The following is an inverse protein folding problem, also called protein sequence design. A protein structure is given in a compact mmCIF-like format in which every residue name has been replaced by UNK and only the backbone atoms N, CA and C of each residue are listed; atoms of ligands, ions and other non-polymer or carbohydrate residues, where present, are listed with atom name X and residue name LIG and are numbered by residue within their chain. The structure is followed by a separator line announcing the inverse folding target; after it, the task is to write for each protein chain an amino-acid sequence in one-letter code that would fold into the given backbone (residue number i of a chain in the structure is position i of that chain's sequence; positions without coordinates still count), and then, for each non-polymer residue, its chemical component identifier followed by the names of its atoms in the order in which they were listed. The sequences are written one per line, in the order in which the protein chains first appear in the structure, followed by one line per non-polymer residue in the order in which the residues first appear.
data_IF_299779875382
#
_entry.id   IF_299779875382
#
_cell.length_a   1.000
_cell.length_b   1.000
_cell.length_c   1.000
_cell.angle_alpha   90.00
_cell.angle_beta   90.00
_cell.angle_gamma   90.00
#
_symmetry.space_group_name_H-M   'P 1'
#
loop_
_entity.id
_entity.type
_entity.pdbx_description
1 polymer ?
#
# COMPACT_ATOMS: atom_id res chain seq x y z
N UNK A 1 -18.90 -19.76 11.22
CA UNK A 1 -18.73 -19.60 10.21
C UNK A 1 -19.34 -18.31 8.97
N UNK A 2 -18.39 -17.85 9.08
CA UNK A 2 -18.60 -16.62 7.74
C UNK A 2 -18.21 -16.79 6.32
N UNK A 3 -19.17 -16.95 5.22
CA UNK A 3 -18.86 -16.96 3.98
C UNK A 3 -19.16 -15.88 2.76
N UNK A 4 -17.97 -15.64 2.07
CA UNK A 4 -17.46 -15.04 1.34
C UNK A 4 -17.90 -15.46 0.09
N UNK A 5 -18.32 -15.09 -1.60
CA UNK A 5 -18.60 -15.56 -2.61
C UNK A 5 -17.50 -14.59 -3.09
N UNK A 6 -16.81 -14.66 -3.93
CA UNK A 6 -15.75 -13.71 -5.14
C UNK A 6 -16.78 -14.31 -5.95
N UNK A 7 -16.25 -13.52 -7.16
CA UNK A 7 -16.66 -13.79 -8.79
C UNK A 7 -16.30 -12.87 -9.78
N UNK A 8 -15.63 -13.15 -11.23
CA UNK A 8 -15.73 -12.62 -12.16
C UNK A 8 -16.11 -13.53 -13.44
N UNK A 9 -17.09 -13.43 -14.70
CA UNK A 9 -17.02 -13.89 -15.84
C UNK A 9 -17.48 -15.35 -15.91
N UNK A 10 -18.33 -15.49 -14.73
CA UNK A 10 -19.29 -16.15 -14.17
C UNK A 10 -18.11 -17.88 -13.54
N UNK A 11 -17.15 -17.46 -12.81
CA UNK A 11 -16.60 -18.06 -12.22
C UNK A 11 -16.64 -17.57 -10.66
N UNK A 12 -17.50 -18.81 -9.48
CA UNK A 12 -17.47 -18.47 -8.37
C UNK A 12 -16.09 -19.05 -7.74
N UNK A 13 -16.11 -18.59 -6.45
CA UNK A 13 -14.81 -19.03 -5.44
C UNK A 13 -15.43 -18.65 -4.42
N UNK A 14 -15.58 -19.23 -3.13
CA UNK A 14 -15.57 -19.27 -2.28
C UNK A 14 -14.58 -18.79 -1.01
N UNK A 15 -14.80 -18.07 0.04
CA UNK A 15 -13.87 -17.83 1.30
C UNK A 15 -14.65 -18.44 2.35
N UNK A 16 -14.67 -19.23 3.25
CA UNK A 16 -14.80 -19.45 4.61
C UNK A 16 -14.18 -18.88 5.61
N UNK A 17 -14.47 -18.22 6.15
CA UNK A 17 -14.08 -17.56 7.36
C UNK A 17 -14.13 -18.33 9.08
N UNK A 18 -13.61 -18.24 10.05
CA UNK A 18 -14.12 -18.23 11.04
C UNK A 18 -15.16 -17.41 11.80
N UNK A 19 -16.02 -18.10 12.71
CA UNK A 19 -16.70 -17.09 13.57
C UNK A 19 -16.28 -15.57 13.78
N UNK A 20 -16.96 -15.16 13.98
CA UNK A 20 -16.90 -13.53 14.42
C UNK A 20 -16.63 -13.13 15.23
N UNK A 21 -17.12 -13.86 16.15
CA UNK A 21 -16.07 -14.45 17.83
C UNK A 21 -15.05 -14.59 17.98
N UNK A 22 -14.58 -15.55 17.22
CA UNK A 22 -13.36 -16.54 17.46
C UNK A 22 -12.24 -15.74 17.28
N UNK A 23 -11.15 -15.67 18.18
CA UNK A 23 -10.03 -15.48 18.18
C UNK A 23 -9.08 -16.22 16.80
N UNK A 24 -8.57 -14.99 16.03
CA UNK A 24 -7.33 -14.87 15.00
C UNK A 24 -6.10 -14.93 15.76
N UNK A 25 -5.88 -14.42 17.00
CA UNK A 25 -4.70 -14.58 17.91
C UNK A 25 -5.23 -13.88 19.13
N UNK A 26 -4.47 -14.10 20.34
CA UNK A 26 -5.01 -13.59 21.62
C UNK A 26 -5.46 -12.08 22.11
N UNK A 27 -6.59 -12.40 22.24
CA UNK A 27 -6.85 -10.33 22.73
C UNK A 27 -7.20 -9.91 20.99
N UNK A 28 -7.61 -10.75 19.84
CA UNK A 28 -7.90 -10.32 18.75
C UNK A 28 -9.36 -10.84 18.06
N UNK A 29 -10.57 -10.58 18.21
CA UNK A 29 -11.36 -11.25 17.57
C UNK A 29 -11.33 -11.55 16.24
N UNK A 30 -12.24 -12.17 15.21
CA UNK A 30 -12.30 -11.86 13.88
C UNK A 30 -13.19 -10.87 13.76
N UNK A 31 -13.92 -10.77 14.15
CA UNK A 31 -14.90 -9.69 13.68
C UNK A 31 -15.94 -10.06 12.29
N UNK A 32 -17.13 -9.22 11.84
CA UNK A 32 -17.78 -9.62 10.80
C UNK A 32 -17.14 -9.31 9.62
N UNK A 33 -17.18 -10.05 8.23
CA UNK A 33 -16.34 -9.15 7.23
C UNK A 33 -17.12 -7.91 6.47
N UNK A 34 -18.16 -8.12 6.96
CA UNK A 34 -18.88 -6.89 6.31
C UNK A 34 -18.89 -5.73 6.88
N UNK A 35 -18.47 -5.75 8.36
CA UNK A 35 -17.76 -4.36 9.15
C UNK A 35 -16.61 -4.39 8.64
N UNK A 36 -16.69 -2.66 8.52
CA UNK A 36 -15.30 -2.64 8.03
C UNK A 36 -14.10 -2.36 9.09
N UNK A 37 -12.51 -2.61 8.65
CA UNK A 37 -11.40 -2.45 9.36
C UNK A 37 -11.46 -3.81 10.14
N UNK A 38 -12.51 -4.64 10.35
CA UNK A 38 -12.14 -6.03 10.74
C UNK A 38 -11.18 -6.80 10.49
N UNK A 39 -11.05 -7.24 11.29
CA UNK A 39 -9.59 -8.61 10.60
C UNK A 39 -10.55 -9.44 9.43
N UNK A 40 -11.58 -9.95 9.42
CA UNK A 40 -12.39 -10.68 8.52
C UNK A 40 -12.32 -9.59 7.47
N UNK A 41 -12.95 -8.36 7.54
CA UNK A 41 -12.82 -7.10 6.72
C UNK A 41 -11.51 -7.42 5.44
N UNK A 42 -10.28 -7.44 6.28
CA UNK A 42 -9.22 -6.90 5.87
C UNK A 42 -8.71 -8.45 4.52
N UNK A 43 -8.95 -9.79 5.46
CA UNK A 43 -8.75 -10.97 5.32
C UNK A 43 -9.69 -10.95 3.94
N UNK A 44 -11.19 -10.98 4.05
CA UNK A 44 -11.90 -10.86 1.88
C UNK A 44 -11.35 -9.98 1.48
N UNK A 45 -11.04 -8.68 1.85
CA UNK A 45 -10.55 -7.89 0.98
C UNK A 45 -9.31 -8.37 0.29
N UNK A 46 -8.08 -9.02 0.75
CA UNK A 46 -7.00 -9.67 0.39
C UNK A 46 -7.52 -10.36 -0.23
N UNK A 47 -8.34 -11.41 -0.20
CA UNK A 47 -8.53 -12.54 -0.71
C UNK A 47 -9.30 -12.69 -2.02
N UNK A 48 -10.67 -11.48 -1.72
CA UNK A 48 -10.68 -10.66 -3.74
C UNK A 48 -9.96 -10.07 -4.25
N UNK A 49 -9.00 -9.06 -3.85
CA UNK A 49 -7.94 -8.80 -5.11
C UNK A 49 -7.21 -9.82 -5.28
N UNK A 50 -7.14 -10.89 -4.33
CA UNK A 50 -5.56 -11.61 -5.18
C UNK A 50 -4.26 -11.13 -5.21
N UNK A 51 -3.34 -11.58 -4.79
CA UNK A 51 -1.78 -11.38 -5.59
C UNK A 51 -2.02 -10.96 -7.02
N UNK A 52 -1.95 -9.39 -7.13
CA UNK A 52 -1.15 -8.70 -7.61
C UNK A 52 -0.69 -9.17 -9.47
N UNK A 53 -0.67 -9.46 -10.45
CA UNK A 53 -0.08 -10.22 -11.90
C UNK A 53 1.02 -9.90 -12.09
N UNK A 54 1.41 -8.61 -11.80
CA UNK A 54 2.42 -7.79 -12.44
C UNK A 54 3.63 -7.82 -10.80
N UNK A 55 3.15 -8.37 -9.75
CA UNK A 55 3.82 -8.15 -8.14
C UNK A 55 3.55 -7.07 -7.25
N UNK A 56 4.79 -6.78 -7.14
CA UNK A 56 4.74 -5.25 -6.25
C UNK A 56 5.66 -4.59 -6.45
N UNK A 57 6.84 -5.15 -7.25
CA UNK A 57 7.98 -4.54 -8.42
C UNK A 57 7.68 -2.92 -8.60
N UNK A 58 8.34 -2.05 -8.21
CA UNK A 58 8.26 -0.69 -8.44
C UNK A 58 9.31 -0.68 -9.47
N UNK A 59 10.14 -1.43 -9.78
CA UNK A 59 11.05 -1.29 -10.65
C UNK A 59 12.27 -3.05 -10.79
N UNK A 60 12.78 -2.77 -11.94
CA UNK A 60 13.70 -4.28 -12.22
C UNK A 60 14.36 -4.74 -11.70
N UNK A 61 15.66 -3.93 -10.63
CA UNK A 61 16.91 -4.28 -10.51
C UNK A 61 16.61 -3.77 -8.57
N UNK A 62 17.37 -4.41 -7.73
CA UNK A 62 17.66 -3.91 -6.86
C UNK A 62 18.14 -2.42 -6.56
N UNK A 63 18.64 -2.07 -7.69
CA UNK A 63 19.96 -0.66 -7.55
C UNK A 63 18.07 0.23 -7.74
N UNK A 64 17.47 0.10 -8.60
CA UNK A 64 16.25 0.83 -8.54
C UNK A 64 15.40 0.92 -7.64
N UNK A 65 15.03 -0.52 -7.26
CA UNK A 65 14.19 -0.56 -6.19
C UNK A 65 14.34 0.22 -4.92
N UNK A 66 15.59 0.36 -4.67
CA UNK A 66 16.37 0.88 -3.24
C UNK A 66 16.66 2.17 -3.58
N UNK A 67 16.58 3.02 -5.06
CA UNK A 67 16.41 4.72 -5.47
C UNK A 67 15.42 5.13 -5.11
N UNK A 68 14.10 3.98 -5.65
CA UNK A 68 12.73 4.34 -5.43
C UNK A 68 12.16 4.59 -3.99
N UNK A 69 12.66 3.52 -3.46
CA UNK A 69 12.32 3.51 -1.66
C UNK A 69 13.09 4.58 -1.12
N UNK A 70 14.18 5.12 -0.99
CA UNK A 70 14.86 6.07 -0.77
C UNK A 70 14.53 7.20 -1.16
N UNK A 71 14.50 8.10 -2.10
CA UNK A 71 13.94 8.83 -2.44
C UNK A 71 12.39 9.48 -2.39
N UNK A 72 11.99 8.11 -2.34
CA UNK A 72 10.14 7.91 -2.55
C UNK A 72 9.95 8.41 -1.11
N UNK A 73 10.64 7.80 0.65
CA UNK A 73 10.45 7.69 1.38
C UNK A 73 9.76 8.91 2.07
N UNK A 74 9.48 8.89 2.82
CA UNK A 74 8.91 9.65 4.46
C UNK A 74 8.89 11.02 4.29
N UNK A 75 7.98 11.58 4.30
CA UNK A 75 7.87 13.01 3.49
C UNK A 75 7.75 13.52 2.62
N UNK A 76 8.20 12.82 1.23
CA UNK A 76 7.91 13.61 0.33
C UNK A 76 6.41 13.01 -0.80
N UNK A 77 5.76 14.18 -1.31
CA UNK A 77 4.46 13.47 -1.94
C UNK A 77 5.26 12.05 -3.39
N UNK A 78 4.52 11.55 -3.20
CA UNK A 78 4.90 10.56 -3.77
C UNK A 78 5.25 10.53 -5.67
N UNK A 79 4.59 11.21 -6.37
CA UNK A 79 4.93 11.90 -7.81
C UNK A 79 6.54 12.34 -7.43
N UNK A 80 6.39 12.98 -6.39
CA UNK A 80 7.86 14.22 -6.51
C UNK A 80 9.30 13.12 -5.97
N UNK A 81 8.72 12.50 -5.21
CA UNK A 81 9.83 11.14 -5.40
C UNK A 81 9.95 9.99 -6.45
N UNK A 82 9.29 9.61 -7.18
CA UNK A 82 9.64 8.86 -8.55
C UNK A 82 9.97 9.65 -9.45
N UNK A 83 9.74 11.28 -9.36
CA UNK A 83 10.23 11.57 -10.53
C UNK A 83 12.22 11.75 -10.09
N UNK A 84 11.82 11.93 -8.81
CA UNK A 84 13.54 12.06 -8.50
C UNK A 84 14.01 10.63 -8.71
N UNK A 85 13.67 9.75 -8.55
CA UNK A 85 14.07 8.06 -8.68
C UNK A 85 14.58 8.18 -10.00
N UNK A 86 13.41 8.88 -11.07
CA UNK A 86 13.30 8.52 -12.52
C UNK A 86 14.73 9.08 -12.82
N UNK A 87 15.00 9.70 -12.67
CA UNK A 87 15.70 10.94 -12.95
C UNK A 87 17.18 10.53 -12.55
N UNK A 88 17.37 9.67 -11.56
CA UNK A 88 18.69 9.02 -10.70
C UNK A 88 18.93 7.75 -11.20
N UNK A 89 17.68 7.04 -11.96
CA UNK A 89 17.82 5.80 -12.77
C UNK A 89 18.11 6.02 -13.85
N UNK A 90 17.60 6.81 -14.56
CA UNK A 90 18.13 6.90 -16.16
C UNK A 90 19.38 7.62 -15.89
N UNK A 91 20.31 8.29 -15.05
CA UNK A 91 21.21 8.77 -15.29
C UNK A 91 22.36 7.46 -14.67
N UNK A 92 22.00 6.70 -13.89
CA UNK A 92 22.76 4.98 -13.53
C UNK A 92 22.62 4.25 -14.74
N UNK A 93 21.59 4.22 -15.70
CA UNK A 93 21.71 3.76 -16.54
C UNK A 93 22.65 4.53 -17.98
N UNK A 94 22.86 5.81 -18.13
CA UNK A 94 23.32 6.25 -19.26
C UNK A 94 25.15 6.49 -18.64
N UNK A 95 25.07 6.11 -17.27
CA UNK A 95 26.90 5.79 -16.88
C UNK A 95 27.22 4.88 -15.87
N UNK A 96 26.93 3.58 -16.32
CA UNK A 96 27.01 2.61 -14.90
C UNK A 96 28.04 2.36 -14.55
N UNK A 97 28.96 2.66 -14.96
CA UNK A 97 30.58 2.75 -14.52
C UNK A 97 31.28 4.18 -13.86
N UNK A 98 30.21 5.26 -14.01
CA UNK A 98 30.48 6.20 -13.20
C UNK A 98 30.68 6.64 -11.93
N UNK A 99 31.38 7.43 -11.97
CA UNK A 99 31.90 8.06 -9.75
C UNK A 99 30.01 8.64 -9.62
N UNK A 100 29.40 7.51 -8.92
CA UNK A 100 27.89 8.25 -8.31
C UNK A 100 27.92 8.80 -6.85
N UNK A 101 28.80 9.85 -7.03
CA UNK A 101 29.41 10.27 -5.44
C UNK A 101 28.08 11.01 -5.01
N UNK A 102 28.75 12.11 -3.80
CA UNK A 102 27.67 12.80 -3.36
C UNK A 102 27.78 13.85 -4.72
N UNK A 103 28.50 14.91 -5.52
CA UNK A 103 28.68 15.96 -5.72
C UNK A 103 27.63 15.37 -7.35
N UNK A 104 27.81 14.31 -7.32
CA UNK A 104 27.32 13.74 -8.51
C UNK A 104 25.65 13.63 -8.08
N UNK A 105 25.21 12.88 -7.23
CA UNK A 105 23.63 12.96 -6.47
C UNK A 105 23.21 14.42 -6.15
N UNK A 106 24.33 15.14 -5.43
CA UNK A 106 23.63 16.53 -5.13
C UNK A 106 23.09 17.38 -6.28
N UNK A 107 24.05 17.15 -7.11
CA UNK A 107 23.46 17.81 -8.40
C UNK A 107 22.19 17.36 -9.65
N UNK A 108 22.29 16.02 -9.48
CA UNK A 108 20.95 15.80 -10.15
C UNK A 108 19.33 15.99 -9.27
N UNK A 109 19.64 15.89 -8.01
CA UNK A 109 18.55 16.22 -6.78
C UNK A 109 18.41 17.32 -6.57
N UNK A 110 19.45 18.45 -6.75
CA UNK A 110 19.28 20.02 -6.96
C UNK A 110 18.09 20.43 -7.86
N UNK A 111 18.49 20.05 -8.92
CA UNK A 111 17.85 20.33 -10.40
C UNK A 111 16.11 20.46 -9.86
N UNK A 112 15.09 21.10 -10.29
CA UNK A 112 14.08 20.87 -10.44
C UNK A 112 13.52 20.12 -11.36
N UNK A 113 12.60 19.12 -10.56
CA UNK A 113 12.04 18.07 -10.97
C UNK A 113 10.74 18.70 -11.77
N UNK A 114 10.62 17.58 -12.57
CA UNK A 114 9.13 17.78 -13.96
C UNK A 114 7.93 17.14 -12.96
N UNK A 115 6.88 18.07 -12.56
CA UNK A 115 5.95 16.60 -12.11
C UNK A 115 4.64 17.16 -12.58
N UNK A 116 3.84 16.62 -13.36
CA UNK A 116 2.37 16.68 -14.10
C UNK A 116 2.78 17.78 -14.85
N UNK A 117 4.22 18.38 -15.82
CA UNK A 117 4.07 19.45 -16.54
C UNK A 117 4.54 20.63 -15.70
N UNK A 118 4.97 20.29 -13.97
CA UNK A 118 5.46 21.87 -13.13
C UNK A 118 7.06 21.48 -12.73
N UNK A 119 7.36 22.39 -12.63
CA UNK A 119 8.62 22.53 -12.02
C UNK A 119 8.73 22.41 -10.25
N UNK A 120 9.10 21.73 -9.71
CA UNK A 120 8.88 21.01 -8.22
C UNK A 120 10.61 20.93 -7.89
N UNK A 121 10.48 21.92 -6.53
CA UNK A 121 12.39 21.93 -6.18
C UNK A 121 12.01 20.35 -5.54
N UNK A 122 12.84 19.88 -4.96
CA UNK A 122 12.98 18.68 -3.87
C UNK A 122 13.34 18.89 -2.80
N UNK A 123 12.43 18.69 -1.94
CA UNK A 123 13.28 19.56 -0.44
C UNK A 123 14.08 18.77 0.06
N UNK A 124 13.98 17.70 0.02
CA UNK A 124 15.32 16.86 1.03
C UNK A 124 16.72 16.80 -0.17
N UNK A 125 16.89 17.23 -1.38
CA UNK A 125 17.51 17.54 -2.12
C UNK A 125 19.43 16.88 -1.60
N UNK A 126 19.53 17.67 -0.51
CA UNK A 126 20.95 18.00 0.66
C UNK A 126 20.89 16.49 1.35
N UNK A 127 19.86 16.12 1.77
CA UNK A 127 20.18 15.02 2.94
C UNK A 127 20.22 13.84 2.19
N UNK A 128 18.63 13.51 1.27
CA UNK A 128 19.06 12.56 0.12
C UNK A 128 19.90 11.73 -0.60
N UNK A 129 20.76 13.19 -0.91
CA UNK A 129 22.03 12.76 -2.13
C UNK A 129 23.38 12.06 -1.06
N UNK A 130 23.39 12.69 -0.01
CA UNK A 130 24.20 12.26 0.38
C UNK A 130 23.72 10.60 1.06
N UNK A 131 22.46 10.23 1.30
CA UNK A 131 22.24 8.64 1.81
C UNK A 131 22.52 8.00 0.17
N UNK A 132 21.95 8.99 -0.65
CA UNK A 132 22.02 7.73 -2.21
C UNK A 132 23.53 7.50 -2.37
N UNK A 133 24.51 8.69 -2.07
CA UNK A 133 25.80 8.00 -2.48
C UNK A 133 26.40 7.45 -1.79
N UNK A 134 26.16 7.03 -0.68
CA UNK A 134 26.75 6.17 0.26
C UNK A 134 25.84 4.89 -0.01
N UNK A 135 24.18 4.58 -0.15
CA UNK A 135 23.86 3.56 0.03
C UNK A 135 24.15 2.87 -1.75
N UNK A 136 24.44 3.72 -2.82
CA UNK A 136 24.61 2.78 -3.93
C UNK A 136 26.41 2.66 -3.75
N UNK A 137 27.09 3.46 -3.26
CA UNK A 137 28.44 2.64 -3.31
C UNK A 137 28.21 0.96 -2.04
N UNK A 138 27.83 1.10 -0.98
CA UNK A 138 27.73 -0.38 -0.38
C UNK A 138 26.57 -0.96 -0.90
N UNK A 139 25.76 -0.72 -1.84
CA UNK A 139 24.97 -1.55 -2.37
C UNK A 139 25.73 -3.13 -3.17
N UNK A 140 26.71 -2.38 -3.84
CA UNK A 140 27.73 -3.03 -4.39
C UNK A 140 28.39 -4.40 -3.82
N UNK A 141 28.38 -4.16 -2.39
CA UNK A 141 28.68 -5.18 -1.67
C UNK A 141 27.75 -6.09 -1.04
N UNK A 142 26.19 -5.52 -1.73
CA UNK A 142 25.49 -6.49 -1.28
C UNK A 142 25.16 -7.54 -2.19
N UNK A 143 25.18 -9.02 -2.35
CA UNK A 143 24.72 -10.19 -3.24
C UNK A 143 23.09 -10.50 -2.81
N UNK A 144 21.99 -9.95 -3.47
CA UNK A 144 20.77 -10.29 -2.81
C UNK A 144 20.57 -12.10 -3.78
N UNK A 145 21.45 -12.79 -3.85
CA UNK A 145 20.84 -13.70 -4.26
C UNK A 145 21.68 -14.91 -3.35
N UNK A 146 22.37 -14.79 -2.90
CA UNK A 146 23.11 -15.40 -1.54
C UNK A 146 22.08 -14.83 -0.39
N UNK A 147 21.37 -13.97 0.02
CA UNK A 147 20.62 -13.67 0.88
C UNK A 147 19.26 -13.99 1.13
N UNK A 148 18.88 -14.73 2.14
CA UNK A 148 17.04 -14.78 2.52
C UNK A 148 16.63 -13.62 2.92
N UNK A 149 15.09 -13.29 2.80
CA UNK A 149 14.54 -11.85 3.09
C UNK A 149 14.99 -11.20 4.08
N UNK A 150 15.37 -11.93 5.34
CA UNK A 150 15.46 -11.17 6.53
C UNK A 150 16.79 -10.81 6.90
N UNK A 151 17.79 -11.84 5.78
CA UNK A 151 19.14 -11.27 5.99
C UNK A 151 19.17 -9.84 4.92
N UNK A 152 18.38 -10.07 3.96
CA UNK A 152 19.18 -8.53 3.05
C UNK A 152 17.95 -7.73 3.64
N UNK A 153 17.00 -7.53 3.98
CA UNK A 153 16.47 -6.78 5.09
C UNK A 153 17.56 -6.02 6.48
N UNK A 154 18.43 -7.13 6.95
CA UNK A 154 19.24 -6.53 7.88
C UNK A 154 20.68 -5.56 7.15
N UNK A 155 20.80 -6.08 5.98
CA UNK A 155 21.85 -5.88 4.97
C UNK A 155 21.37 -4.69 4.65
N UNK A 156 20.16 -4.35 4.15
CA UNK A 156 19.85 -2.89 3.56
C UNK A 156 19.86 -2.20 4.82
N UNK A 157 19.72 -2.13 5.94
CA UNK A 157 19.45 -1.68 7.25
C UNK A 157 20.89 -0.93 7.62
N UNK A 158 21.54 -1.58 7.31
CA UNK A 158 23.24 -0.91 7.36
C UNK A 158 23.58 0.02 6.00
N UNK A 159 22.78 0.31 5.07
CA UNK A 159 23.37 1.99 4.46
C UNK A 159 22.31 2.70 4.72
N UNK A 160 23.32 4.15 4.76
CA UNK A 160 22.70 5.25 5.10
C UNK A 160 21.59 5.63 4.55
N UNK A 161 20.51 6.08 5.92
CA UNK A 161 18.89 6.19 4.92
C UNK A 161 17.99 5.40 4.80
N UNK A 162 18.57 4.22 4.91
CA UNK A 162 17.71 3.17 5.11
C UNK A 162 17.26 2.43 6.12
N UNK A 163 15.98 2.83 7.13
CA UNK A 163 15.30 1.96 8.47
C UNK A 163 14.86 0.69 7.49
N UNK A 164 14.04 0.13 9.28
CA UNK A 164 13.96 -1.31 8.71
C UNK A 164 12.76 -0.67 8.26
N UNK A 165 11.69 0.12 8.24
CA UNK A 165 10.84 0.42 7.37
C UNK A 165 10.83 0.36 6.17
N UNK A 166 11.94 1.16 5.51
CA UNK A 166 12.76 1.33 4.01
C UNK A 166 12.91 0.34 3.50
N UNK A 167 13.94 -1.00 4.21
CA UNK A 167 14.64 -1.87 3.80
C UNK A 167 13.16 -3.07 3.86
N UNK A 168 12.51 -3.37 4.54
CA UNK A 168 11.45 -4.11 4.65
C UNK A 168 10.38 -3.93 3.39
N UNK A 169 10.14 -2.50 2.76
CA UNK A 169 9.32 -2.02 1.58
C UNK A 169 10.21 -2.29 0.24
N UNK A 170 11.60 -2.24 0.61
CA UNK A 170 12.34 -2.59 -0.16
C UNK A 170 12.09 -4.58 -0.75
N UNK A 171 12.76 -5.35 0.46
CA UNK A 171 12.69 -6.63 0.17
C UNK A 171 11.04 -7.21 0.14
N UNK A 172 10.01 -7.05 0.78
CA UNK A 172 8.63 -6.72 -0.22
C UNK A 172 8.52 -6.78 -1.74
N UNK A 173 8.71 -5.22 -2.15
CA UNK A 173 8.63 -4.92 -3.51
C UNK A 173 9.65 -6.09 -4.13
N UNK A 174 10.93 -6.06 -4.10
CA UNK A 174 11.49 -6.98 -4.82
C UNK A 174 11.01 -8.49 -4.98
N UNK A 175 10.55 -8.70 -3.52
CA UNK A 175 10.48 -10.32 -3.95
C UNK A 175 9.60 -11.00 -3.33
N UNK A 176 7.80 -10.34 -3.28
CA UNK A 176 6.90 -10.21 -2.62
C UNK A 176 6.87 -11.05 -1.05
N UNK A 177 7.53 -10.51 -0.21
CA UNK A 177 8.38 -11.36 0.78
C UNK A 177 6.97 -11.17 2.15
N UNK A 178 6.97 -12.44 2.45
CA UNK A 178 5.66 -12.44 3.59
C UNK A 178 6.15 -12.42 4.86
N UNK A 179 7.94 -12.14 4.71
CA UNK A 179 8.15 -12.23 5.91
C UNK A 179 8.67 -10.89 6.71
N UNK A 180 8.29 -10.01 6.48
CA UNK A 180 8.47 -8.32 6.59
C UNK A 180 7.56 -7.85 6.64
N UNK A 181 7.21 -6.83 7.35
CA UNK A 181 6.01 -5.87 7.76
C UNK A 181 6.53 -4.49 7.25
N UNK A 182 5.54 -3.38 6.64
CA UNK A 182 5.92 -2.27 6.29
C UNK A 182 4.90 -1.15 7.02
N UNK A 183 5.70 -1.41 8.22
CA UNK A 183 4.76 -0.29 9.17
C UNK A 183 4.55 1.15 9.20
N UNK A 184 3.63 1.35 8.02
CA UNK A 184 3.49 3.28 8.05
C UNK A 184 2.76 3.83 9.12
N UNK A 185 1.88 4.67 9.11
CA UNK A 185 1.37 5.50 9.74
C UNK A 185 -0.41 4.71 9.30
N UNK A 186 -0.56 4.18 8.77
CA UNK A 186 -1.93 3.51 7.51
C UNK A 186 -2.14 2.40 8.05
N UNK A 187 -1.05 1.40 8.09
CA UNK A 187 -1.00 -0.02 8.75
C UNK A 187 -0.72 -0.09 10.80
N UNK A 188 -0.09 0.98 10.88
CA UNK A 188 -0.03 1.01 12.70
C UNK A 188 -1.89 1.81 12.85
N UNK A 189 -2.77 2.22 12.25
CA UNK A 189 -3.73 2.72 12.56
C UNK A 189 -5.16 1.93 12.79
N UNK A 190 -4.90 0.49 11.81
CA UNK A 190 -5.59 -0.43 11.28
C UNK A 190 -5.20 -1.05 12.21
N UNK A 191 -4.23 -1.73 12.65
CA UNK A 191 -3.64 -2.93 13.83
C UNK A 191 -3.79 -2.09 14.73
N UNK A 192 -4.18 -0.75 15.62
CA UNK A 192 -4.64 0.01 16.24
C UNK A 192 -5.97 -0.81 16.82
N UNK A 193 -6.49 -0.25 15.35
CA UNK A 193 -8.11 -0.35 15.65
C UNK A 193 -8.53 -1.78 16.05
N UNK A 194 -7.87 -2.66 15.33
CA UNK A 194 -7.86 -4.27 15.02
C UNK A 194 -7.39 -4.74 16.68
N UNK A 195 -6.95 -4.37 17.63
CA UNK A 195 -6.21 -4.58 18.78
C UNK A 195 -5.04 -5.35 18.42
N UNK A 196 -4.68 -5.60 17.26
CA UNK A 196 -3.31 -6.18 16.97
C UNK A 196 -1.68 -5.82 17.21
N UNK A 197 -2.31 -4.11 17.75
CA UNK A 197 -0.96 -3.10 18.15
C UNK A 197 -1.62 -2.43 19.75
N UNK A 198 -0.64 -1.96 20.24
CA UNK A 198 -1.58 -1.38 21.67
C UNK A 198 -1.78 0.12 20.92
N UNK A 199 -2.61 0.94 21.61
CA UNK A 199 -3.43 2.08 21.53
C UNK A 199 -2.19 3.28 21.22
N UNK A 200 -1.08 3.28 21.26
CA UNK A 200 0.30 3.81 21.72
C UNK A 200 1.68 3.24 21.06
N UNK A 201 1.22 2.39 20.53
CA UNK A 201 2.40 1.76 19.30
C UNK A 201 3.03 2.48 18.43
N UNK A 202 4.34 2.89 19.09
CA UNK A 202 5.35 3.60 18.33
C UNK A 202 6.40 2.68 17.53
N UNK A 203 6.19 2.80 15.99
CA UNK A 203 7.01 1.94 15.22
C UNK A 203 8.36 2.80 14.89
N UNK A 204 8.80 3.64 15.36
CA UNK A 204 10.18 4.22 15.44
C UNK A 204 10.83 3.56 17.17
N UNK A 205 10.47 3.33 17.71
CA UNK A 205 10.54 2.97 19.24
C UNK A 205 11.13 1.33 19.07
N UNK A 206 9.74 0.76 18.54
CA UNK A 206 9.11 -1.00 18.60
C UNK A 206 8.87 -1.88 17.21
N UNK A 207 9.75 -1.16 16.31
CA UNK A 207 9.57 -1.73 14.85
C UNK A 207 9.44 -3.52 14.43
N UNK A 208 10.64 -3.75 15.24
CA UNK A 208 10.32 -5.28 15.13
C UNK A 208 9.44 -5.66 15.74
N UNK A 209 8.98 -5.20 17.26
CA UNK A 209 7.99 -6.47 17.76
C UNK A 209 6.66 -6.16 16.82
N UNK A 210 6.26 -4.62 16.73
CA UNK A 210 5.36 -4.25 16.17
C UNK A 210 5.09 -5.28 14.40
N UNK A 211 6.54 -5.44 14.33
CA UNK A 211 6.35 -6.56 12.64
C UNK A 211 6.07 -7.74 12.77
N UNK A 212 6.65 -8.07 14.69
CA UNK A 212 6.64 -9.61 14.84
C UNK A 212 4.88 -9.86 14.89
N UNK A 213 4.11 -8.69 15.39
CA UNK A 213 2.80 -8.61 15.63
C UNK A 213 2.09 -8.40 14.87
N UNK A 214 2.12 -7.81 13.50
CA UNK A 214 1.93 -7.77 12.36
C UNK A 214 1.56 -9.38 11.70
N UNK A 215 3.19 -9.94 11.77
CA UNK A 215 3.11 -11.20 10.50
C UNK A 215 2.39 -12.48 11.47
N UNK A 216 2.33 -12.34 13.23
CA UNK A 216 1.68 -13.09 13.56
C UNK A 216 -0.22 -12.75 13.30
N UNK A 217 -0.42 -11.96 13.44
CA UNK A 217 -2.02 -11.87 13.05
C UNK A 217 -2.20 -12.52 11.81
N UNK A 218 -0.94 -12.06 10.79
CA UNK A 218 -1.40 -12.60 9.12
C UNK A 218 -1.14 -13.66 9.35
N UNK A 219 -0.46 -14.60 9.89
CA UNK A 219 -0.20 -15.99 10.11
C UNK A 219 -1.50 -17.11 10.94
N UNK A 220 -1.95 -16.20 11.91
CA UNK A 220 -3.38 -16.81 12.19
C UNK A 220 -4.49 -16.13 11.39
N UNK A 221 -4.39 -15.68 10.84
CA UNK A 221 -5.60 -15.21 9.50
C UNK A 221 -5.46 -16.25 8.63
N UNK A 222 -4.09 -16.66 8.28
CA UNK A 222 -3.65 -17.68 7.18
C UNK A 222 -3.90 -16.47 5.72
N UNK A 223 -3.12 -15.85 5.96
CA UNK A 223 -3.21 -14.39 5.51
C UNK A 223 -1.70 -14.10 4.91
N UNK A 224 -1.62 -13.43 3.35
CA UNK A 224 -0.34 -13.05 2.93
C UNK A 224 0.32 -11.95 3.61
N UNK A 225 1.16 -11.77 4.48
CA UNK A 225 1.36 -10.56 5.01
C UNK A 225 1.70 -9.49 3.81
N UNK A 226 2.36 -9.56 2.74
CA UNK A 226 2.75 -8.64 2.10
C UNK A 226 1.22 -8.05 1.00
N UNK A 227 0.45 -8.50 1.22
CA UNK A 227 -1.16 -8.46 0.63
C UNK A 227 -1.90 -7.99 1.36
N UNK A 228 -2.10 -8.16 2.85
CA UNK A 228 -2.78 -7.59 3.65
C UNK A 228 -2.21 -5.95 3.76
N UNK A 229 -0.52 -6.25 3.98
CA UNK A 229 -0.07 -4.49 3.76
C UNK A 229 -0.81 -3.85 2.77
N UNK A 230 -0.33 -4.28 1.34
CA UNK A 230 -0.66 -3.52 0.34
C UNK A 230 -2.47 -3.02 0.04
N UNK A 231 -3.26 -4.24 1.15
CA UNK A 231 -4.55 -3.68 0.90
C UNK A 231 -4.86 -2.45 2.06
N UNK A 232 -4.32 -3.10 3.03
CA UNK A 232 -4.21 -1.75 4.11
C UNK A 232 -4.25 -0.41 4.10
N UNK A 233 -3.08 -0.66 3.42
CA UNK A 233 -2.00 0.94 3.08
C UNK A 233 -3.26 1.42 1.91
N UNK A 234 -4.05 0.61 0.86
CA UNK A 234 -4.20 1.51 -0.25
C UNK A 234 -5.73 1.88 0.47
N UNK A 235 -6.31 0.79 0.93
CA UNK A 235 -7.71 1.69 1.72
C UNK A 235 -7.89 2.60 2.34
N UNK A 236 -6.78 2.21 3.49
CA UNK A 236 -6.58 3.45 4.82
C UNK A 236 -6.30 4.89 3.78
N UNK A 237 -5.16 4.69 3.16
CA UNK A 237 -5.41 6.26 2.11
C UNK A 237 -6.05 6.59 1.31
N UNK A 238 -7.23 6.16 0.77
CA UNK A 238 -8.47 6.56 0.02
C UNK A 238 -9.58 6.70 1.53
N UNK A 239 -9.59 6.13 2.12
CA UNK A 239 -10.34 6.64 3.19
C UNK A 239 -10.22 8.35 3.86
N UNK A 240 -11.02 9.35 3.24
CA UNK A 240 -11.62 10.72 3.87
C UNK A 240 -10.95 10.66 5.46
N UNK A 241 -10.92 11.19 6.03
CA UNK A 241 -10.47 12.11 7.09
C UNK A 241 -11.91 11.40 8.57
N UNK A 242 -13.17 11.99 7.82
CA UNK A 242 -13.92 12.03 7.97
C UNK A 242 -14.92 11.12 8.22
N UNK A 243 -14.90 9.76 7.86
CA UNK A 243 -14.85 8.60 7.13
C UNK A 243 -14.01 7.80 8.15
N UNK A 244 -12.78 8.33 8.20
CA UNK A 244 -12.22 7.49 9.64
C UNK A 244 -12.22 7.68 10.74
N UNK A 245 -12.67 8.74 11.45
CA UNK A 245 -12.81 9.28 12.44
C UNK A 245 -14.25 8.28 12.75
N UNK A 246 -15.13 8.05 11.46
CA UNK A 246 -16.29 7.73 12.43
C UNK A 246 -16.28 6.24 12.26
N UNK A 247 -15.40 5.54 11.65
CA UNK A 247 -15.15 4.01 11.64
C UNK A 247 -13.99 3.54 12.73
N UNK A 248 -13.52 4.65 12.63
CA UNK A 248 -12.18 3.95 13.79
C UNK A 248 -12.26 4.73 15.61
N UNK A 249 -12.65 6.05 15.82
CA UNK A 249 -13.04 6.92 16.61
C UNK A 249 -14.52 6.82 17.46
N UNK A 250 -15.20 6.19 16.90
CA UNK A 250 -16.62 5.78 17.28
C UNK A 250 -17.17 6.52 18.07
N UNK A 251 -17.11 7.99 18.43
CA UNK A 251 -17.66 8.99 18.87
C UNK A 251 -18.90 9.59 18.26
N UNK A 252 -19.40 9.03 17.22
CA UNK A 252 -20.48 9.60 16.63
C UNK A 252 -21.18 8.18 16.14
N UNK A 253 -22.26 8.31 16.04
CA UNK A 253 -23.65 7.39 16.17
C UNK A 253 -24.00 7.53 14.53
N UNK A 254 -24.00 5.98 13.40
CA UNK A 254 -24.16 5.84 12.57
C UNK A 254 -25.46 6.07 12.25
N UNK A 255 -26.14 7.42 12.81
CA UNK A 255 -27.50 8.22 12.67
C UNK A 255 -26.86 9.40 11.38
N UNK A 256 -28.13 8.91 10.66
CA UNK A 256 -28.37 9.57 9.15
C UNK A 256 -27.87 10.67 8.72
N UNK A 257 -26.70 11.07 9.10
CA UNK A 257 -25.90 12.06 8.45
C UNK A 257 -25.05 12.52 8.42
N UNK A 258 -24.32 11.12 7.39
CA UNK A 258 -23.10 11.17 7.02
C UNK A 258 -23.35 11.58 5.50
N UNK A 259 -22.44 12.79 5.10
CA UNK A 259 -22.92 13.74 3.78
C UNK A 259 -22.10 13.17 2.98
N UNK A 260 -21.43 11.69 3.08
CA UNK A 260 -20.37 11.29 2.68
C UNK A 260 -21.13 9.74 1.84
N UNK A 261 -22.44 9.61 2.37
CA UNK A 261 -23.14 8.67 2.17
C UNK A 261 -24.18 9.78 1.59
N UNK A 262 -23.85 9.79 -0.19
CA UNK A 262 -25.07 9.59 -0.93
C UNK A 262 -25.25 8.41 -0.57
N UNK A 263 -26.21 7.74 -0.62
CA UNK A 263 -26.53 6.63 -0.93
C UNK A 263 -27.34 7.41 -2.53
N UNK A 264 -26.64 6.66 -3.42
CA UNK A 264 -26.81 6.95 -4.74
C UNK A 264 -28.12 6.53 -4.87
N UNK A 265 -28.69 7.19 -5.78
CA UNK A 265 -30.23 7.12 -6.33
C UNK A 265 -30.90 5.41 -6.33
N UNK A 266 -29.36 4.74 -6.69
CA UNK A 266 -29.55 3.12 -6.71
C UNK A 266 -29.68 2.40 -4.96
N UNK A 267 -31.19 3.02 -4.37
CA UNK A 267 -31.31 1.53 -3.82
C UNK A 267 -31.36 0.61 -4.53
N UNK A 268 -30.89 -0.64 -4.28
CA UNK A 268 -31.28 -1.77 -4.71
C UNK A 268 -32.81 -2.13 -5.07
N UNK A 269 -32.57 -2.38 -6.36
CA UNK A 269 -33.89 -2.10 -7.50
C UNK A 269 -35.02 -2.77 -7.35
N UNK A 270 -35.10 -2.42 -5.95
CA UNK A 270 -36.90 -3.26 -5.47
C UNK A 270 -37.87 -1.91 -4.92
N UNK A 271 -37.80 -0.74 -5.67
CA UNK A 271 -39.01 -0.04 -5.99
C UNK A 271 -39.46 0.59 -7.01
N UNK A 272 -39.34 -0.34 -8.16
CA UNK A 272 -39.93 0.15 -9.29
C UNK A 272 -40.58 -1.26 -10.32
N UNK A 273 -41.83 -1.33 -9.95
CA UNK A 273 -42.97 -1.85 -11.03
C UNK A 273 -44.38 -1.99 -10.13
N UNK A 274 -44.03 -0.71 -10.19
CA UNK A 274 -46.26 -0.65 -10.55
C UNK A 274 -46.19 0.32 -11.30
N UNK A 275 -46.56 0.54 -12.44
CA UNK A 275 -46.69 1.56 -13.86
C UNK A 275 -45.87 0.85 -14.71
N UNK A 276 -45.78 -0.09 -15.82
CA UNK A 276 -45.34 -0.13 -17.62
C UNK A 276 -45.80 0.97 -17.89
N UNK A 277 -44.98 1.88 -18.34
CA UNK A 277 -45.37 2.59 -20.27
C UNK A 277 -44.07 2.30 -21.13
N UNK A 278 -44.64 1.98 -22.61
CA UNK A 278 -43.48 1.54 -23.06
C UNK A 278 -42.44 2.53 -23.75
N UNK A 279 -42.23 4.24 -23.62
CA UNK A 279 -41.82 4.77 -24.34
C UNK A 279 -40.66 5.03 -23.65
N UNK A 280 -39.77 4.45 -22.80
CA UNK A 280 -38.71 4.75 -22.29
C UNK A 280 -37.09 3.85 -22.78
N UNK A 281 -37.37 2.84 -23.59
CA UNK A 281 -36.51 2.12 -24.19
C UNK A 281 -35.56 2.52 -25.65
N UNK A 282 -35.73 4.22 -25.76
CA UNK A 282 -35.57 4.75 -27.08
C UNK A 282 -33.98 5.68 -26.60
N UNK A 283 -33.88 6.00 -25.04
CA UNK A 283 -32.82 6.72 -24.83
C UNK A 283 -31.46 5.78 -24.50
N UNK A 284 -31.63 4.96 -23.75
CA UNK A 284 -30.83 4.12 -23.39
C UNK A 284 -29.27 4.07 -24.14
N UNK A 285 -29.31 3.94 -25.40
CA UNK A 285 -28.65 3.34 -25.66
C UNK A 285 -27.20 4.79 -26.85
N UNK A 286 -27.49 5.37 -26.03
CA UNK A 286 -26.86 6.44 -26.59
C UNK A 286 -25.56 7.32 -25.48
N UNK A 287 -26.04 7.19 -24.39
CA UNK A 287 -24.95 7.17 -23.44
C UNK A 287 -23.86 6.13 -23.18
N UNK A 288 -24.14 4.86 -23.45
CA UNK A 288 -22.94 3.67 -23.60
C UNK A 288 -22.13 4.16 -24.32
N UNK A 289 -21.08 5.79 -25.22
CA UNK A 289 -20.53 5.29 -25.96
C UNK A 289 -19.44 6.47 -25.42
N UNK A 290 -19.14 6.68 -24.66
CA UNK A 290 -18.29 7.62 -24.06
C UNK A 290 -17.42 7.15 -22.84
N UNK A 291 -16.30 6.42 -23.57
CA UNK A 291 -14.62 6.44 -23.07
C UNK A 291 -14.35 5.71 -21.97
N UNK A 292 -14.14 4.44 -21.85
CA UNK A 292 -13.49 4.27 -20.93
C UNK A 292 -11.97 4.52 -21.48
N UNK A 293 -10.81 5.45 -20.72
CA UNK A 293 -9.78 5.34 -21.23
C UNK A 293 -9.05 4.82 -19.94
N UNK A 294 -7.82 3.77 -20.23
CA UNK A 294 -7.31 3.57 -19.15
C UNK A 294 -6.22 3.78 -18.71
N UNK A 295 -6.18 4.63 -17.17
CA UNK A 295 -5.22 5.65 -16.62
C UNK A 295 -4.67 4.09 -16.28
N UNK A 296 -3.54 3.73 -16.79
CA UNK A 296 -2.08 3.23 -16.21
C UNK A 296 -1.12 4.54 -15.75
N UNK A 297 -1.48 4.07 -14.76
CA UNK A 297 -0.28 4.90 -13.65
C UNK A 297 0.10 3.61 -12.98
N UNK A 298 1.35 3.37 -12.71
CA UNK A 298 2.03 2.63 -12.07
C UNK A 298 1.56 2.85 -10.54
N UNK A 299 1.11 1.64 -9.85
CA UNK A 299 0.40 1.73 -8.56
C UNK A 299 1.59 2.17 -7.55
N UNK A 300 1.82 2.75 -6.90
CA UNK A 300 3.32 2.47 -5.88
C UNK A 300 2.05 1.73 -4.89
N UNK A 301 2.69 0.76 -4.09
CA UNK A 301 2.39 -0.24 -3.00
C UNK A 301 3.17 -0.16 -2.17
N UNK A 302 3.18 1.08 -0.98
CA UNK A 302 4.12 1.64 -0.50
C UNK A 302 3.41 1.28 1.39
#
# INVERSE_FOLDING_TARGET
MQRIIGGSDGNYRFLDLPDADEWVMPGVRWGAFEHALTPAFWVSQAWLEGTPAEGFQLCNTLVEEVVTCLLGGHGAPAEVGLAASERVIDALNADPEGAHDLAWAERLLTEPLTVHGRQIRYRFASQRAKYLAGTLAGLNEIDEDDLGDLELRDALCGLPGIGPKTASWIVRNRRGSDAVAILDVHIVRACVHMGVFPDKADPARHYLDLERRFLDFCIGAGAKASLIDAIMWGTMRRLDRSLMKLLIDGETPIDERLPLLEWGENQCQVVAERVATPEAMGRVKQAARRRAEPVGGRRIHA
#
